data_IF_596968506582
#
_entry.id   IF_596968506582
#
_cell.length_a   1.000
_cell.length_b   1.000
_cell.length_c   1.000
_cell.angle_alpha   90.00
_cell.angle_beta   90.00
_cell.angle_gamma   90.00
#
_symmetry.space_group_name_H-M   'P 1'
#
loop_
_entity.id
_entity.type
_entity.pdbx_description
1 polymer ?
#
# COMPACT_ATOMS: atom_id res chain seq x y z
N UNK A 1 -1.75 9.08 -13.35
CA UNK A 1 -0.58 7.77 -13.00
C UNK A 1 -1.48 6.68 -12.81
N UNK A 2 -0.79 5.99 -13.39
CA UNK A 2 -0.89 4.47 -13.04
C UNK A 2 -0.32 4.20 -11.98
N UNK A 3 -0.49 3.36 -11.08
CA UNK A 3 -0.09 2.83 -9.76
C UNK A 3 0.52 1.75 -10.11
N UNK A 4 1.44 1.69 -9.86
CA UNK A 4 2.36 -0.05 -10.28
C UNK A 4 3.20 -0.90 -9.22
N UNK A 5 3.35 -1.72 -8.90
CA UNK A 5 4.07 -2.03 -7.92
C UNK A 5 5.09 -1.29 -7.48
N UNK A 6 6.54 -0.94 -8.51
CA UNK A 6 7.26 -0.25 -8.06
C UNK A 6 7.10 1.35 -7.43
N UNK A 7 6.04 1.91 -7.56
CA UNK A 7 5.42 2.79 -6.95
C UNK A 7 4.80 2.66 -5.16
N UNK A 8 4.06 1.72 -5.59
CA UNK A 8 3.68 1.50 -3.81
C UNK A 8 5.00 0.73 -3.11
N UNK A 9 6.32 -0.31 -3.73
CA UNK A 9 6.89 -0.88 -3.31
C UNK A 9 7.94 0.39 -2.50
N UNK A 10 7.93 1.97 -3.63
CA UNK A 10 8.90 2.77 -2.93
C UNK A 10 8.30 3.62 -1.96
N UNK A 11 6.91 3.66 -1.97
CA UNK A 11 5.87 4.53 -0.57
C UNK A 11 6.20 3.27 0.58
N UNK A 12 6.48 2.11 0.92
CA UNK A 12 6.47 1.52 1.71
C UNK A 12 7.89 1.26 1.97
N UNK A 13 8.99 1.39 1.50
CA UNK A 13 10.76 1.54 1.69
C UNK A 13 10.75 3.17 2.07
N UNK A 14 10.02 3.81 1.83
CA UNK A 14 10.21 4.96 2.66
C UNK A 14 9.40 5.06 3.91
N UNK A 15 8.66 4.39 4.13
CA UNK A 15 7.21 4.43 5.11
C UNK A 15 7.71 3.11 5.92
N UNK A 16 8.77 2.67 6.55
CA UNK A 16 9.35 1.54 7.21
C UNK A 16 8.58 1.10 8.43
N UNK A 17 7.25 1.50 8.68
CA UNK A 17 6.31 1.12 9.87
C UNK A 17 5.23 0.23 9.07
N UNK A 18 5.49 0.62 7.89
CA UNK A 18 3.73 -0.14 7.16
C UNK A 18 4.59 -1.64 6.81
N UNK A 19 3.39 -2.22 7.21
CA UNK A 19 3.03 -3.61 6.93
C UNK A 19 1.63 -4.02 6.35
N UNK A 20 2.14 -5.09 4.97
CA UNK A 20 0.87 -5.27 4.32
C UNK A 20 0.77 -7.20 4.56
N UNK A 21 -0.13 -7.83 5.21
CA UNK A 21 -0.27 -9.29 5.78
C UNK A 21 -1.56 -9.38 5.60
N UNK A 22 -1.20 -10.51 4.66
CA UNK A 22 -2.73 -11.37 4.06
C UNK A 22 -2.71 -12.54 5.26
N UNK A 23 -4.76 -12.50 5.82
CA UNK A 23 -4.50 -13.51 6.34
C UNK A 23 -4.76 -14.68 5.72
N UNK A 24 -4.27 -15.53 6.57
CA UNK A 24 -4.63 -16.97 6.31
C UNK A 24 -5.69 -17.68 5.27
N UNK A 25 -5.66 -18.11 3.94
CA UNK A 25 -6.38 -18.80 3.38
C UNK A 25 -7.42 -17.65 2.72
N UNK A 26 -7.30 -16.46 3.13
CA UNK A 26 -8.31 -15.17 2.26
C UNK A 26 -7.67 -13.84 1.58
N UNK A 27 -8.46 -13.54 0.90
CA UNK A 27 -8.21 -12.67 -0.01
C UNK A 27 -8.03 -11.28 0.82
N UNK A 28 -8.24 -10.99 1.99
CA UNK A 28 -8.38 -9.93 2.93
C UNK A 28 -6.60 -9.58 3.41
N UNK A 29 -6.67 -8.40 2.89
CA UNK A 29 -5.35 -7.73 3.39
C UNK A 29 -5.54 -6.84 4.50
N UNK A 30 -4.27 -7.03 5.95
CA UNK A 30 -3.82 -6.29 7.08
C UNK A 30 -3.29 -5.09 6.27
N UNK A 31 -3.30 -3.69 6.84
CA UNK A 31 -2.54 -2.88 7.01
C UNK A 31 -2.03 -2.71 8.01
N UNK A 32 -1.33 -2.19 8.48
CA UNK A 32 -0.54 -2.56 10.13
C UNK A 32 0.28 -1.25 9.92
N UNK A 33 0.37 -0.48 10.72
CA UNK A 33 1.53 0.93 10.76
C UNK A 33 2.06 0.37 12.23
N UNK A 34 3.26 0.14 12.47
CA UNK A 34 4.43 0.05 13.67
C UNK A 34 3.72 -0.81 14.87
N UNK A 35 3.00 -2.00 13.99
CA UNK A 35 2.49 -2.91 14.61
C UNK A 35 0.72 -3.11 14.98
N UNK A 36 0.37 -1.77 14.75
CA UNK A 36 -1.06 -0.96 14.86
C UNK A 36 -1.74 -1.48 13.65
N UNK A 37 -2.72 -2.32 14.52
CA UNK A 37 -3.78 -2.80 12.48
C UNK A 37 -4.52 -1.48 12.37
N UNK A 38 -4.06 -0.27 11.41
CA UNK A 38 -4.76 0.90 10.41
C UNK A 38 -6.06 0.74 9.63
N UNK A 39 -5.97 -0.73 8.84
CA UNK A 39 -6.96 -1.17 7.71
C UNK A 39 -6.94 -2.37 6.95
N UNK A 40 -8.04 -3.01 6.80
CA UNK A 40 -8.38 -4.17 6.14
C UNK A 40 -9.26 -4.15 4.65
N UNK A 41 -8.36 -4.44 3.55
CA UNK A 41 -8.65 -4.44 2.76
C UNK A 41 -9.60 -6.24 2.10
N UNK A 42 -10.78 -5.82 1.43
CA UNK A 42 -10.56 -7.28 0.97
C UNK A 42 -10.66 -7.31 -0.58
N UNK A 43 -9.48 -8.03 -1.06
CA UNK A 43 -8.79 -7.73 -2.22
C UNK A 43 -9.49 -9.11 -3.55
N UNK A 44 -9.61 -8.62 -4.40
CA UNK A 44 -10.17 -10.09 -5.68
C UNK A 44 -8.99 -11.85 -5.31
N UNK A 45 -7.49 -10.95 -5.65
CA UNK A 45 -6.85 -11.97 -5.76
C UNK A 45 -5.73 -11.44 -4.14
N UNK A 46 -5.00 -13.10 -3.74
CA UNK A 46 -4.03 -12.29 -2.68
C UNK A 46 -2.66 -12.23 -3.76
N UNK A 47 -2.90 -11.09 -4.38
CA UNK A 47 -1.51 -10.70 -4.83
C UNK A 47 -1.51 -9.02 -4.96
N UNK A 48 -0.23 -8.89 -3.97
CA UNK A 48 0.08 -7.43 -3.97
C UNK A 48 0.24 -6.26 -5.43
N UNK A 49 0.91 -6.99 -6.12
CA UNK A 49 1.47 -6.31 -7.48
C UNK A 49 0.09 -5.93 -8.14
N UNK A 50 -0.77 -7.06 -8.52
CA UNK A 50 -2.06 -6.71 -9.13
C UNK A 50 -2.81 -5.71 -8.45
N UNK A 51 -2.97 -5.76 -7.23
CA UNK A 51 -3.91 -4.59 -6.59
C UNK A 51 -2.99 -2.90 -6.07
N UNK A 52 -1.49 -3.22 -6.75
CA UNK A 52 -1.01 -2.04 -6.24
C UNK A 52 -1.43 -0.41 -6.25
N UNK A 53 -2.47 -0.27 -6.87
CA UNK A 53 -3.43 0.95 -7.15
C UNK A 53 -4.09 0.71 -5.76
N UNK A 54 -5.07 0.27 -5.72
CA UNK A 54 -5.83 0.18 -4.51
C UNK A 54 -5.09 0.26 -2.85
N UNK A 55 -4.34 -0.70 -2.75
CA UNK A 55 -3.71 -0.36 -1.66
C UNK A 55 -2.64 0.64 -1.69
N UNK A 56 -1.89 1.27 -2.63
CA UNK A 56 -1.48 2.54 -2.50
C UNK A 56 -2.83 3.75 -2.05
N UNK A 57 -3.79 3.60 -2.55
CA UNK A 57 -4.96 4.63 -2.42
C UNK A 57 -5.29 4.46 -1.30
N UNK A 58 -5.45 3.51 -0.91
CA UNK A 58 -6.14 3.07 0.88
C UNK A 58 -5.13 3.63 1.64
N UNK A 59 -3.52 3.54 1.58
CA UNK A 59 -2.83 4.05 2.60
C UNK A 59 -2.46 5.47 2.43
N UNK A 60 -2.37 6.25 1.44
CA UNK A 60 -2.89 7.88 1.11
C UNK A 60 -3.64 8.35 1.70
N UNK A 61 -4.54 7.48 1.76
CA UNK A 61 -5.90 8.01 2.50
C UNK A 61 -6.04 8.05 3.74
N UNK A 62 -5.37 7.31 4.47
CA UNK A 62 -5.62 7.16 5.74
C UNK A 62 -5.21 8.12 7.03
N UNK A 63 -6.00 8.32 7.79
CA UNK A 63 -6.36 9.71 8.48
C UNK A 63 -5.19 9.94 9.44
N UNK A 64 -4.93 11.13 10.16
CA UNK A 64 -4.08 11.34 11.22
C UNK A 64 -2.95 10.16 11.22
N UNK A 65 -1.94 10.08 10.32
CA UNK A 65 -0.85 9.52 10.04
C UNK A 65 0.34 9.76 9.26
N UNK A 66 1.27 10.15 9.58
CA UNK A 66 2.24 11.00 8.87
C UNK A 66 2.85 9.95 8.03
N UNK A 67 2.63 10.56 6.18
CA UNK A 67 3.28 9.38 5.46
C UNK A 67 4.16 10.79 4.59
N UNK A 68 5.56 9.65 4.63
CA UNK A 68 5.99 10.75 3.30
C UNK A 68 5.80 9.94 1.87
N UNK A 69 5.30 10.55 1.43
CA UNK A 69 5.34 10.76 -0.42
C UNK A 69 5.96 10.84 -0.92
N UNK A 70 6.64 10.00 -1.61
CA UNK A 70 7.46 10.32 -2.85
C UNK A 70 6.91 11.02 -3.76
N UNK A 71 8.24 12.03 -4.06
CA UNK A 71 7.87 12.29 -5.56
C UNK A 71 7.56 11.40 -6.65
N UNK A 72 7.24 11.01 -7.62
CA UNK A 72 6.71 10.28 -8.86
C UNK A 72 7.42 11.13 -10.11
N UNK A 73 8.63 11.30 -10.57
CA UNK A 73 9.07 11.60 -11.96
C UNK A 73 8.53 11.08 -12.95
N UNK A 74 6.77 10.99 -13.94
CA UNK A 74 6.83 10.42 -15.16
C UNK A 74 7.82 11.47 -16.11
N UNK A 75 8.61 10.36 -16.38
CA UNK A 75 9.40 11.20 -17.73
C UNK A 75 8.37 11.33 -19.01
N UNK A 76 8.17 12.47 -19.41
CA UNK A 76 7.08 13.13 -20.92
C UNK A 76 8.24 11.73 -21.66
N UNK A 77 7.55 11.69 -22.50
CA UNK A 77 8.20 11.21 -23.66
C UNK A 77 7.99 11.94 -24.79
#
# INVERSE_FOLDING_TARGET
MKIDYEILNNLLKNNKGIKLIYRENTNILDIFISNTLISTLELESNNIESHSEEIYNAIVNLKNINLYIPKIYIKEN
#
